data_IF_574524937409
#
_entry.id   IF_574524937409
#
_cell.length_a   1.000
_cell.length_b   1.000
_cell.length_c   1.000
_cell.angle_alpha   90.00
_cell.angle_beta   90.00
_cell.angle_gamma   90.00
#
_symmetry.space_group_name_H-M   'P 1'
#
loop_
_entity.id
_entity.type
_entity.pdbx_description
1 polymer ?
#
# COMPACT_ATOMS: atom_id res chain seq x y z
N UNK A 1 -0.74 -1.98 41.67
CA UNK A 1 -0.95 -2.13 40.57
C UNK A 1 -0.68 -2.93 39.11
N UNK A 2 -0.74 -4.39 38.94
CA UNK A 2 0.32 -5.17 38.56
C UNK A 2 0.61 -4.84 36.80
N UNK A 3 2.00 -4.48 37.00
CA UNK A 3 2.68 -4.34 35.91
C UNK A 3 3.05 -5.80 35.24
N UNK A 4 1.47 -6.16 34.95
CA UNK A 4 1.87 -7.46 33.70
C UNK A 4 2.29 -7.29 32.47
N UNK A 5 3.49 -7.64 32.61
CA UNK A 5 4.37 -7.53 31.10
C UNK A 5 3.31 -7.98 29.69
N UNK A 6 2.82 -7.44 29.21
CA UNK A 6 1.81 -8.15 27.72
C UNK A 6 2.96 -9.42 27.34
N UNK A 7 1.76 -10.29 26.75
CA UNK A 7 2.27 -11.49 26.06
C UNK A 7 3.13 -11.22 24.43
N UNK A 8 3.96 -11.61 23.68
CA UNK A 8 3.49 -11.34 22.93
C UNK A 8 2.59 -11.25 21.44
N UNK A 9 2.02 -12.20 22.08
CA UNK A 9 0.83 -12.11 21.16
C UNK A 9 -0.36 -10.62 21.78
N UNK A 10 -0.37 -10.34 22.79
CA UNK A 10 -1.04 -9.45 23.32
C UNK A 10 -0.10 -8.07 23.19
N UNK A 11 1.06 -7.99 23.07
CA UNK A 11 1.63 -7.08 22.56
C UNK A 11 1.57 -6.81 20.67
N UNK A 12 1.41 -7.36 20.40
CA UNK A 12 1.13 -7.95 18.56
C UNK A 12 -0.45 -7.30 19.06
N UNK A 13 -1.43 -7.74 19.29
CA UNK A 13 -2.55 -6.86 19.11
C UNK A 13 -2.97 -5.38 19.80
N UNK A 14 -2.10 -4.97 20.91
CA UNK A 14 -1.60 -3.86 21.16
C UNK A 14 -0.85 -3.11 20.11
N UNK A 15 -0.11 -3.44 19.45
CA UNK A 15 0.39 -2.59 18.03
C UNK A 15 -0.25 -2.41 16.72
N UNK A 16 -1.55 -3.63 16.69
CA UNK A 16 -2.69 -3.04 15.90
C UNK A 16 -3.71 -1.81 16.20
N UNK A 17 -3.81 -2.05 17.26
CA UNK A 17 -5.10 -0.88 17.62
C UNK A 17 -3.94 0.82 17.70
N UNK A 18 -2.60 0.46 18.36
CA UNK A 18 -2.02 1.29 17.48
C UNK A 18 -2.27 2.71 16.68
N UNK A 19 -1.87 1.36 15.55
CA UNK A 19 -1.41 1.14 13.91
C UNK A 19 -3.05 2.05 13.64
N UNK A 20 -4.33 1.42 13.87
CA UNK A 20 -5.49 1.89 13.73
C UNK A 20 -5.58 3.17 14.55
N UNK A 21 -5.17 3.56 15.80
CA UNK A 21 -5.28 5.11 16.09
C UNK A 21 -4.92 5.68 15.25
N UNK A 22 -3.30 5.72 15.08
CA UNK A 22 -2.86 6.83 14.28
C UNK A 22 -3.73 6.96 12.49
N UNK A 23 -4.07 6.03 12.16
CA UNK A 23 -5.00 5.82 11.18
C UNK A 23 -6.51 7.17 10.75
N UNK A 24 -6.80 6.86 12.23
CA UNK A 24 -7.81 7.79 12.63
C UNK A 24 -7.57 9.37 13.56
N UNK A 25 -6.40 9.15 13.65
CA UNK A 25 -5.99 10.42 14.15
C UNK A 25 -6.45 10.92 15.48
N UNK A 26 -6.69 9.55 16.33
CA UNK A 26 -6.90 9.40 17.43
C UNK A 26 -5.37 9.04 18.81
N UNK A 27 -5.89 9.61 19.76
CA UNK A 27 -5.20 9.46 20.81
C UNK A 27 -4.51 8.27 21.67
N UNK A 28 -5.64 7.35 21.47
CA UNK A 28 -5.79 6.66 22.38
C UNK A 28 -6.80 5.18 22.10
N UNK A 29 -7.03 3.87 22.57
CA UNK A 29 -8.03 3.45 22.37
C UNK A 29 -9.51 3.41 22.51
N UNK A 30 -10.13 4.44 23.92
CA UNK A 30 -11.01 4.85 24.00
C UNK A 30 -11.61 5.67 23.31
N UNK A 31 -11.11 6.83 22.75
CA UNK A 31 -11.46 7.39 21.67
C UNK A 31 -11.50 6.85 19.87
N UNK A 32 -10.65 6.17 20.16
CA UNK A 32 -10.78 4.85 18.48
C UNK A 32 -12.16 4.36 18.90
N UNK A 33 -12.56 3.10 20.00
CA UNK A 33 -14.20 3.15 20.43
C UNK A 33 -14.83 4.05 20.26
N UNK A 34 -14.98 4.84 20.80
CA UNK A 34 -15.96 5.89 20.12
C UNK A 34 -16.21 6.38 18.92
N UNK A 35 -14.91 6.79 18.34
CA UNK A 35 -14.94 7.21 16.48
C UNK A 35 -15.95 6.12 15.81
N UNK A 36 -15.40 4.93 16.07
CA UNK A 36 -15.89 3.38 15.59
C UNK A 36 -17.62 3.30 16.06
N UNK A 37 -17.89 3.73 16.33
CA UNK A 37 -19.23 3.37 17.46
C UNK A 37 -18.66 1.83 18.49
N UNK A 38 -17.63 1.15 18.51
CA UNK A 38 -17.69 -0.11 19.23
C UNK A 38 -18.28 -0.02 20.67
N UNK A 39 -17.96 -1.36 21.11
CA UNK A 39 -18.51 -1.39 22.70
C UNK A 39 -17.41 -0.93 23.49
N UNK A 40 -17.32 -0.30 24.80
CA UNK A 40 -16.34 0.51 25.53
C UNK A 40 -15.96 -1.01 26.18
N UNK A 41 -14.24 -0.77 26.32
CA UNK A 41 -13.32 -1.73 26.59
C UNK A 41 -13.39 -3.10 24.93
N UNK A 42 -13.81 -2.85 24.28
CA UNK A 42 -13.62 -4.03 23.22
C UNK A 42 -12.23 -4.40 23.07
N UNK A 43 -11.20 -3.34 23.20
CA UNK A 43 -10.05 -2.58 22.74
C UNK A 43 -9.04 -3.58 23.57
N UNK A 44 -9.22 -3.34 25.02
CA UNK A 44 -8.85 -3.78 26.29
C UNK A 44 -8.96 -5.48 25.92
N UNK A 45 -10.11 -5.79 25.61
CA UNK A 45 -10.76 -7.38 25.90
C UNK A 45 -9.94 -8.26 24.87
N UNK A 46 -9.89 -7.32 23.35
CA UNK A 46 -9.27 -7.88 22.19
C UNK A 46 -7.40 -7.79 22.77
N UNK A 47 -6.67 -7.09 23.28
CA UNK A 47 -5.39 -6.91 23.77
C UNK A 47 -4.94 -8.23 25.09
N UNK A 48 -6.06 -8.36 25.92
CA UNK A 48 -5.91 -9.24 26.67
C UNK A 48 -6.03 -10.50 27.08
N UNK A 49 -6.76 -10.77 25.67
CA UNK A 49 -7.44 -12.12 25.06
C UNK A 49 -6.71 -12.66 23.97
N UNK A 50 -5.63 -11.72 23.60
CA UNK A 50 -4.79 -12.16 22.46
C UNK A 50 -5.35 -12.04 20.83
N UNK A 51 -6.53 -11.48 21.25
CA UNK A 51 -8.02 -11.69 19.77
C UNK A 51 -7.38 -10.68 18.64
N UNK A 52 -7.34 -10.92 17.60
CA UNK A 52 -7.45 -10.29 16.76
C UNK A 52 -8.50 -9.35 15.91
N UNK A 53 -8.35 -8.32 15.65
CA UNK A 53 -9.93 -7.86 15.58
C UNK A 53 -10.16 -7.44 13.56
N UNK A 54 -9.67 -9.03 13.14
CA UNK A 54 -10.02 -8.45 11.69
C UNK A 54 -10.93 -7.88 11.12
N UNK A 55 -12.32 -8.12 11.60
CA UNK A 55 -13.49 -7.27 10.70
C UNK A 55 -13.50 -5.55 11.12
N UNK A 56 -12.21 -5.31 11.96
CA UNK A 56 -12.08 -3.90 12.70
C UNK A 56 -10.87 -3.59 11.72
N UNK A 57 -9.77 -3.96 11.20
CA UNK A 57 -8.79 -4.06 10.11
C UNK A 57 -9.08 -3.78 8.85
N UNK A 58 -10.58 -5.20 8.59
CA UNK A 58 -10.64 -4.75 7.16
C UNK A 58 -11.83 -3.73 6.88
N UNK A 59 -12.15 -3.53 7.91
CA UNK A 59 -13.13 -2.00 7.89
C UNK A 59 -12.37 -0.80 7.44
N UNK A 60 -11.47 -0.78 8.53
CA UNK A 60 -10.54 0.97 8.23
C UNK A 60 -9.08 0.40 7.03
N UNK A 61 -9.33 -0.60 6.46
CA UNK A 61 -8.08 -0.95 5.12
C UNK A 61 -9.21 -0.05 4.18
N UNK A 62 -10.38 -0.53 4.51
CA UNK A 62 -11.64 -0.23 3.24
C UNK A 62 -11.79 1.55 3.13
N UNK A 63 -12.28 1.55 4.62
CA UNK A 63 -12.08 3.30 4.89
C UNK A 63 -11.12 4.40 4.54
N UNK A 64 -9.54 3.69 5.01
CA UNK A 64 -8.64 4.69 4.74
C UNK A 64 -7.91 4.20 3.64
N UNK A 65 -7.78 3.06 2.97
CA UNK A 65 -7.14 2.79 1.87
C UNK A 65 -5.71 2.23 2.27
N UNK A 66 -5.37 2.00 3.16
CA UNK A 66 -4.29 1.54 3.69
C UNK A 66 -4.39 -0.09 3.82
N UNK A 67 -3.41 -0.74 3.73
CA UNK A 67 -3.03 -2.02 3.55
C UNK A 67 -3.46 -2.76 4.31
N UNK A 68 -4.31 -4.28 4.78
CA UNK A 68 -4.58 -4.97 5.70
C UNK A 68 -3.27 -5.23 6.43
N UNK A 69 -2.56 -5.71 5.33
CA UNK A 69 -1.52 -5.95 5.57
C UNK A 69 -0.78 -5.53 6.63
N UNK A 70 -0.53 -3.97 6.12
CA UNK A 70 0.13 -2.92 6.81
C UNK A 70 -0.45 -2.76 8.32
N UNK A 71 -1.76 -3.13 8.82
CA UNK A 71 -2.56 -2.65 9.84
C UNK A 71 -2.80 -4.08 10.31
N UNK A 72 -2.35 -5.18 10.35
CA UNK A 72 -2.11 -6.32 10.96
C UNK A 72 -0.89 -6.56 11.28
N UNK A 73 -0.03 -6.62 10.85
CA UNK A 73 1.76 -6.92 10.61
C UNK A 73 3.09 -5.81 11.03
N UNK A 74 2.27 -4.25 10.97
CA UNK A 74 3.16 -3.12 10.89
C UNK A 74 4.28 -3.53 9.62
N UNK A 75 4.28 -4.16 9.08
CA UNK A 75 5.09 -4.53 7.85
C UNK A 75 4.78 -3.34 6.77
N UNK A 76 5.42 -2.00 6.41
CA UNK A 76 5.16 -1.53 5.14
C UNK A 76 5.10 -2.88 3.91
N UNK A 77 4.09 -3.23 3.71
CA UNK A 77 4.50 -4.15 2.40
C UNK A 77 5.28 -2.74 1.42
N UNK A 78 6.26 -3.12 1.13
CA UNK A 78 7.04 -2.35 -0.25
C UNK A 78 6.04 -2.59 -1.10
N UNK A 79 5.30 -1.38 -1.36
CA UNK A 79 4.35 -0.82 -2.80
C UNK A 79 5.79 -0.33 -2.91
N UNK A 80 6.41 -1.26 -4.15
CA UNK A 80 7.61 -0.37 -4.83
C UNK A 80 6.73 1.23 -5.26
N UNK A 81 6.64 2.15 -4.94
CA UNK A 81 6.75 3.57 -5.14
C UNK A 81 7.82 3.92 -5.56
N UNK A 82 7.39 3.65 -7.03
CA UNK A 82 8.64 4.63 -8.05
C UNK A 82 8.82 5.37 -7.80
N UNK A 83 9.96 6.28 -7.47
CA UNK A 83 10.44 7.84 -7.68
C UNK A 83 10.34 8.48 -8.99
N UNK A 84 9.55 9.77 -9.01
CA UNK A 84 9.55 10.31 -10.48
C UNK A 84 10.80 9.71 -11.60
N UNK A 85 11.65 10.15 -10.38
CA UNK A 85 13.10 9.62 -11.43
C UNK A 85 13.62 8.38 -11.78
N UNK A 86 12.64 6.69 -11.04
CA UNK A 86 12.80 5.72 -11.61
C UNK A 86 12.11 5.57 -12.21
N UNK A 87 10.53 6.38 -12.74
CA UNK A 87 9.70 6.34 -13.64
C UNK A 87 10.54 6.89 -14.55
N UNK A 88 11.32 8.28 -14.63
CA UNK A 88 11.61 8.76 -15.88
C UNK A 88 12.84 7.75 -16.04
N UNK A 89 13.33 7.07 -15.69
CA UNK A 89 14.37 6.16 -15.99
C UNK A 89 14.10 4.78 -16.72
N UNK A 90 12.65 4.53 -16.20
CA UNK A 90 11.71 3.40 -17.09
C UNK A 90 10.97 3.74 -18.04
N UNK A 91 11.19 5.18 -18.23
CA UNK A 91 10.44 5.52 -20.02
C UNK A 91 11.48 5.73 -20.47
N UNK A 92 12.85 6.66 -20.35
CA UNK A 92 13.79 6.77 -21.03
C UNK A 92 14.05 5.46 -21.60
N UNK A 93 14.86 4.03 -20.35
CA UNK A 93 14.74 3.15 -20.99
C UNK A 93 13.78 1.76 -21.92
N UNK A 94 13.09 2.23 -22.30
CA UNK A 94 11.35 1.77 -23.03
C UNK A 94 11.70 2.32 -24.45
N UNK A 95 11.74 3.74 -24.32
CA UNK A 95 12.05 4.53 -25.58
C UNK A 95 13.14 3.82 -26.34
N UNK A 96 13.88 3.93 -25.54
CA UNK A 96 15.63 3.38 -26.27
C UNK A 96 15.34 1.46 -26.71
N UNK A 97 14.39 0.98 -26.16
CA UNK A 97 14.15 -0.48 -26.37
C UNK A 97 13.43 -0.15 -27.88
N UNK A 98 12.22 0.21 -27.86
CA UNK A 98 11.36 0.87 -28.99
C UNK A 98 12.69 1.39 -30.25
N UNK A 99 13.33 2.49 -29.88
CA UNK A 99 14.48 3.04 -30.83
C UNK A 99 15.00 2.07 -31.72
N UNK A 100 15.72 0.82 -30.26
CA UNK A 100 16.68 -0.08 -30.98
C UNK A 100 15.57 -1.22 -31.94
N UNK A 101 14.37 -1.32 -31.99
CA UNK A 101 13.33 -2.09 -32.04
C UNK A 101 13.00 -1.79 -33.66
N UNK A 102 13.03 -0.52 -34.00
CA UNK A 102 12.43 0.21 -34.93
C UNK A 102 13.88 0.41 -36.06
N UNK A 103 14.64 0.82 -35.58
CA UNK A 103 16.10 0.33 -36.33
C UNK A 103 16.49 -0.67 -36.78
N UNK A 104 16.29 -1.38 -36.08
CA UNK A 104 16.35 -2.94 -36.86
C UNK A 104 15.18 -3.49 -37.41
N UNK A 105 14.33 -2.47 -37.80
CA UNK A 105 13.35 -3.35 -38.55
C UNK A 105 11.98 -3.88 -38.04
N UNK A 106 12.05 -4.22 -36.70
CA UNK A 106 11.25 -5.09 -36.25
C UNK A 106 9.76 -4.43 -35.91
N UNK A 107 9.41 -3.45 -35.83
CA UNK A 107 8.05 -2.03 -35.79
C UNK A 107 8.21 -1.48 -37.12
N UNK A 108 6.89 -1.65 -37.89
CA UNK A 108 6.95 -1.06 -38.80
C UNK A 108 5.57 -0.07 -38.53
N UNK A 109 6.09 1.17 -39.26
CA UNK A 109 5.55 2.57 -38.73
C UNK A 109 6.20 3.72 -39.12
N UNK A 110 6.30 5.03 -39.26
CA UNK A 110 7.42 6.14 -39.40
C UNK A 110 7.29 6.10 -38.09
N UNK A 111 7.91 5.57 -37.28
CA UNK A 111 9.05 5.52 -35.88
C UNK A 111 9.83 6.48 -35.80
N UNK A 112 10.74 6.99 -37.26
CA UNK A 112 11.88 7.84 -36.89
C UNK A 112 11.84 8.81 -36.45
N UNK A 113 10.39 9.69 -36.20
CA UNK A 113 10.50 10.77 -35.42
C UNK A 113 10.02 10.43 -33.61
N UNK A 114 11.56 11.59 -33.15
CA UNK A 114 11.59 10.88 -31.35
C UNK A 114 10.33 11.64 -30.61
N UNK A 115 9.56 12.22 -31.35
CA UNK A 115 8.20 12.17 -30.63
C UNK A 115 6.93 11.23 -30.47
N UNK A 116 7.21 10.59 -32.05
CA UNK A 116 6.49 9.30 -31.90
C UNK A 116 6.81 8.51 -31.11
N UNK A 117 7.99 7.82 -31.00
CA UNK A 117 8.98 7.39 -29.95
C UNK A 117 8.51 7.77 -28.28
N UNK A 118 8.56 8.76 -28.11
CA UNK A 118 8.10 9.51 -27.00
C UNK A 118 6.75 9.15 -26.57
N UNK A 119 5.51 8.96 -27.06
CA UNK A 119 4.86 9.22 -27.21
C UNK A 119 4.04 7.48 -26.68
N UNK A 120 4.45 6.93 -27.78
CA UNK A 120 4.55 5.10 -27.53
C UNK A 120 5.06 4.70 -25.86
N UNK A 121 6.06 5.28 -25.79
CA UNK A 121 6.78 5.05 -24.38
C UNK A 121 6.21 5.57 -23.45
N UNK A 122 4.92 7.11 -23.12
CA UNK A 122 4.52 7.13 -22.12
C UNK A 122 3.09 6.05 -22.32
N UNK A 123 2.27 5.77 -23.26
CA UNK A 123 1.48 5.05 -23.15
C UNK A 123 1.81 3.87 -22.62
N UNK A 124 3.52 3.12 -22.97
CA UNK A 124 4.17 2.01 -22.09
C UNK A 124 4.02 2.16 -20.33
N UNK A 125 4.70 3.47 -20.40
CA UNK A 125 4.59 4.09 -18.57
C UNK A 125 3.21 4.38 -18.44
N UNK A 126 2.21 4.36 -18.85
CA UNK A 126 1.22 4.66 -18.23
C UNK A 126 0.31 3.43 -18.26
N UNK A 127 0.38 2.25 -18.99
CA UNK A 127 0.74 0.63 -18.54
C UNK A 127 1.14 0.25 -17.71
N UNK A 128 2.48 0.12 -17.29
CA UNK A 128 2.72 0.16 -16.19
C UNK A 128 2.70 0.55 -14.57
N UNK A 129 2.43 1.51 -14.72
CA UNK A 129 1.29 2.59 -13.79
C UNK A 129 0.57 1.98 -13.27
N UNK A 130 -0.62 1.82 -13.91
CA UNK A 130 -1.91 0.86 -14.03
C UNK A 130 -1.62 -0.36 -13.67
N UNK A 131 -0.77 -1.20 -14.33
CA UNK A 131 -0.43 -2.78 -13.93
C UNK A 131 0.19 -2.76 -12.24
N UNK A 132 1.35 -1.73 -11.94
CA UNK A 132 1.24 -1.93 -10.92
C UNK A 132 0.22 -1.59 -9.44
N UNK A 133 -0.77 -0.28 -10.25
CA UNK A 133 -1.65 -0.09 -9.59
C UNK A 133 -3.15 -1.54 -9.00
N UNK A 134 -3.35 -2.26 -10.45
CA UNK A 134 -4.27 -3.06 -10.21
C UNK A 134 -3.20 -4.45 -9.04
N UNK A 135 -2.15 -4.61 -9.69
CA UNK A 135 -1.67 -5.83 -8.57
C UNK A 135 -1.75 -5.22 -6.74
N UNK A 136 -1.53 -3.87 -6.72
CA UNK A 136 -1.66 -3.59 -5.41
C UNK A 136 -3.26 -3.90 -4.98
N UNK A 137 -4.19 -4.26 -5.47
CA UNK A 137 -5.92 -4.11 -5.36
C UNK A 137 -5.70 -5.85 -5.50
N UNK A 138 -5.03 -6.34 -5.90
CA UNK A 138 -5.08 -7.89 -5.89
C UNK A 138 -4.86 -8.77 -4.77
N UNK A 139 -4.18 -8.70 -3.61
CA UNK A 139 -4.18 -9.10 -2.86
C UNK A 139 -4.86 -9.05 -1.63
#
# INVERSE_FOLDING_TARGET
MFDQSLSTEQQHVSNIFKRLCAEYNVQNNAELEHHLSLQSGFSEHCIFSATIPYSLIDKTSKATHVSFDYLLNGQNQHTVQLSNDQLKAIKNGIIKSIKKMSMAGLIKGENHNQETLGELAEIHVEQIENELKIQSQVK
#
